data_IF_767193691450
#
_entry.id   IF_767193691450
#
_cell.length_a   1.000
_cell.length_b   1.000
_cell.length_c   1.000
_cell.angle_alpha   90.00
_cell.angle_beta   90.00
_cell.angle_gamma   90.00
#
_symmetry.space_group_name_H-M   'P 1'
#
loop_
_entity.id
_entity.type
_entity.pdbx_description
1 polymer ?
#
# COMPACT_ATOMS: atom_id res chain seq x y z
N UNK A 1 -17.00 -1.21 10.23
CA UNK A 1 -16.51 -0.37 8.83
C UNK A 1 -15.28 0.64 9.42
N UNK A 2 -15.32 1.53 10.35
CA UNK A 2 -14.27 2.27 10.82
C UNK A 2 -13.04 1.12 11.45
N UNK A 3 -13.03 -0.02 12.10
CA UNK A 3 -12.12 -0.48 12.45
C UNK A 3 -11.49 -1.49 11.06
N UNK A 4 -12.47 -1.86 10.44
CA UNK A 4 -11.94 -2.07 8.76
C UNK A 4 -11.22 -1.08 8.57
N UNK A 5 -11.32 0.23 7.84
CA UNK A 5 -10.93 1.09 7.16
C UNK A 5 -9.43 1.09 8.43
N UNK A 6 -9.44 0.98 9.25
CA UNK A 6 -8.04 1.10 10.15
C UNK A 6 -7.12 0.13 9.43
N UNK A 7 -7.46 -1.29 10.01
CA UNK A 7 -6.70 -2.04 9.52
C UNK A 7 -6.37 -2.18 8.04
N UNK A 8 -6.96 -1.79 7.23
CA UNK A 8 -6.63 -1.42 5.86
C UNK A 8 -5.50 -0.65 5.62
N UNK A 9 -5.80 0.41 6.37
CA UNK A 9 -4.50 1.61 6.36
C UNK A 9 -2.95 1.12 7.03
N UNK A 10 -3.76 0.49 8.11
CA UNK A 10 -2.44 -0.52 9.06
C UNK A 10 -1.84 -1.10 8.15
N UNK A 11 -2.18 -1.88 7.20
CA UNK A 11 -1.86 -3.33 6.44
C UNK A 11 -1.29 -2.17 5.11
N UNK A 12 -1.96 -1.01 4.60
CA UNK A 12 -0.65 0.27 3.24
C UNK A 12 0.60 -0.12 4.06
N UNK A 13 0.83 0.51 5.31
CA UNK A 13 1.47 1.29 6.31
C UNK A 13 2.59 -0.34 6.34
N UNK A 14 2.22 -1.17 6.46
CA UNK A 14 3.26 -2.32 6.58
C UNK A 14 3.65 -3.00 5.15
N UNK A 15 3.00 -2.71 4.26
CA UNK A 15 3.69 -3.48 2.90
C UNK A 15 4.53 -2.15 2.34
N UNK A 16 4.16 -0.75 2.74
CA UNK A 16 5.09 0.00 2.14
C UNK A 16 6.61 0.17 2.72
N UNK A 17 6.36 -0.25 4.47
CA UNK A 17 7.61 -0.49 5.33
C UNK A 17 8.49 -1.57 4.24
N UNK A 18 7.80 -2.49 4.16
CA UNK A 18 8.27 -3.70 3.77
C UNK A 18 8.85 -3.87 2.31
N UNK A 19 8.51 -3.22 1.12
CA UNK A 19 9.08 -2.93 0.10
C UNK A 19 9.80 -1.90 0.14
N UNK A 20 10.14 -1.09 0.81
CA UNK A 20 11.41 -0.03 1.19
C UNK A 20 12.83 -0.57 1.79
N UNK A 21 12.63 -1.47 2.73
CA UNK A 21 13.34 -2.42 3.29
C UNK A 21 13.65 -3.62 2.50
N UNK A 22 13.09 -4.32 1.51
CA UNK A 22 13.55 -5.11 0.38
C UNK A 22 14.60 -4.66 -0.51
N UNK A 23 13.78 -3.41 -0.90
CA UNK A 23 14.61 -2.23 -1.89
C UNK A 23 16.02 -2.08 -1.44
N UNK A 24 15.79 -2.06 -0.57
CA UNK A 24 17.78 -1.56 0.29
C UNK A 24 18.35 -2.75 -0.16
N UNK A 25 17.44 -3.82 0.43
CA UNK A 25 18.72 -5.46 0.02
C UNK A 25 18.70 -5.77 -1.64
N UNK A 26 18.17 -4.80 -1.97
CA UNK A 26 18.47 -5.25 -3.77
C UNK A 26 19.41 -4.48 -4.18
N UNK A 27 19.56 -3.00 -3.62
CA UNK A 27 20.44 -1.95 -3.48
C UNK A 27 21.96 -2.47 -3.55
N UNK A 28 21.74 -2.80 -2.03
CA UNK A 28 22.91 -3.52 -1.63
C UNK A 28 23.62 -5.05 -2.36
N UNK A 29 22.79 -5.86 -2.92
CA UNK A 29 22.94 -6.70 -3.47
C UNK A 29 24.03 -6.40 -4.86
N UNK A 30 23.21 -5.45 -5.90
CA UNK A 30 23.74 -4.73 -6.99
C UNK A 30 25.08 -3.91 -6.24
N UNK A 31 25.19 -3.40 -5.62
CA UNK A 31 26.33 -2.46 -5.39
C UNK A 31 27.06 -3.34 -4.79
N UNK A 32 27.30 -4.57 -4.33
CA UNK A 32 28.55 -5.30 -3.64
C UNK A 32 28.95 -6.33 -4.52
N UNK A 33 28.50 -6.29 -5.66
CA UNK A 33 29.60 -7.00 -6.74
C UNK A 33 28.58 -7.98 -7.84
N UNK A 34 27.51 -8.02 -7.61
CA UNK A 34 25.96 -8.76 -8.59
C UNK A 34 26.77 -8.11 -10.15
N UNK A 35 27.63 -7.87 -10.53
CA UNK A 35 28.21 -6.80 -11.66
C UNK A 35 28.39 -7.57 -13.27
N UNK A 36 27.57 -8.70 -13.26
CA UNK A 36 27.72 -8.81 -14.73
C UNK A 36 26.49 -7.69 -15.41
N UNK A 37 26.95 -6.79 -15.54
CA UNK A 37 26.48 -5.38 -16.20
C UNK A 37 24.80 -5.63 -16.79
N UNK A 38 24.54 -6.45 -17.47
CA UNK A 38 23.49 -6.82 -17.68
C UNK A 38 22.46 -7.29 -16.68
N UNK A 39 22.90 -8.09 -15.97
CA UNK A 39 21.96 -8.99 -15.18
C UNK A 39 21.61 -7.98 -13.67
N UNK A 40 22.52 -7.20 -13.70
CA UNK A 40 21.60 -6.18 -12.05
C UNK A 40 20.71 -5.13 -12.72
N UNK A 41 21.06 -4.84 -13.50
CA UNK A 41 20.38 -3.60 -14.18
C UNK A 41 19.02 -4.22 -14.81
N UNK A 42 19.26 -5.38 -14.96
CA UNK A 42 17.55 -5.83 -15.26
C UNK A 42 16.53 -6.05 -13.49
N UNK A 43 17.83 -6.68 -12.80
CA UNK A 43 17.17 -7.01 -11.72
C UNK A 43 16.62 -6.01 -10.62
N UNK A 44 17.55 -4.62 -11.07
CA UNK A 44 17.09 -3.85 -10.18
C UNK A 44 15.74 -3.20 -10.97
N UNK A 45 16.02 -3.04 -12.25
CA UNK A 45 14.71 -2.45 -13.08
C UNK A 45 13.01 -3.15 -12.87
N UNK A 46 13.15 -4.28 -12.29
CA UNK A 46 12.33 -5.77 -12.55
C UNK A 46 11.97 -5.28 -10.74
N UNK A 47 13.10 -5.16 -10.04
CA UNK A 47 12.38 -4.78 -8.46
C UNK A 47 11.86 -3.62 -8.29
N UNK A 48 12.27 -2.35 -9.33
CA UNK A 48 11.64 -1.33 -9.40
C UNK A 48 10.35 -1.02 -9.63
N UNK A 49 9.96 -1.82 -10.95
CA UNK A 49 8.29 -2.12 -11.24
C UNK A 49 7.82 -3.02 -10.32
N UNK A 50 8.31 -3.95 -9.61
CA UNK A 50 7.65 -4.54 -8.34
C UNK A 50 6.79 -3.64 -7.71
N UNK A 51 7.69 -3.26 -6.89
CA UNK A 51 7.49 -1.98 -5.77
C UNK A 51 6.65 -1.40 -6.27
N UNK A 52 6.92 -0.44 -7.40
CA UNK A 52 5.64 0.14 -7.41
C UNK A 52 4.44 -0.08 -7.97
N UNK A 53 4.28 -1.34 -8.58
CA UNK A 53 3.04 -2.17 -9.00
C UNK A 53 2.46 -2.59 -7.41
N UNK A 54 3.14 -2.81 -6.50
CA UNK A 54 2.52 -3.25 -4.92
C UNK A 54 2.36 -2.05 -4.39
N UNK A 55 2.95 -0.58 -4.47
CA UNK A 55 2.65 0.59 -3.55
C UNK A 55 1.27 1.48 -4.50
N UNK A 56 1.11 1.14 -5.82
CA UNK A 56 0.03 1.30 -6.33
C UNK A 56 -1.28 0.32 -5.93
N UNK A 57 -1.07 -1.08 -5.70
CA UNK A 57 -2.17 -1.91 -5.02
C UNK A 57 -2.49 -1.49 -3.53
N UNK A 58 -1.67 -1.00 -3.32
CA UNK A 58 -1.50 -0.45 -1.55
C UNK A 58 -2.11 0.98 -1.57
N UNK A 59 -2.00 1.77 -2.13
CA UNK A 59 -2.67 3.06 -2.50
C UNK A 59 -4.73 2.63 -2.77
N UNK A 60 -4.67 1.58 -3.24
CA UNK A 60 -6.32 0.63 -4.09
C UNK A 60 -6.80 0.53 -2.33
N UNK A 61 -6.40 0.03 -1.60
CA UNK A 61 -6.51 -0.25 -0.37
C UNK A 61 -6.63 0.58 0.64
N UNK A 62 -6.39 1.43 0.30
CA UNK A 62 -6.39 2.77 1.57
C UNK A 62 -7.88 3.75 0.37
N UNK A 63 -7.91 3.51 -0.96
CA UNK A 63 -8.85 3.85 -1.13
C UNK A 63 -10.70 3.55 -0.73
N UNK A 64 -10.28 1.65 -0.98
CA UNK A 64 -11.33 1.25 0.13
C UNK A 64 -11.25 1.65 1.38
N UNK A 65 -10.54 1.97 2.11
CA UNK A 65 -10.98 2.06 3.83
C UNK A 65 -11.36 3.80 3.66
N UNK A 66 -10.90 4.40 3.11
CA UNK A 66 -11.81 5.76 2.57
C UNK A 66 -13.52 5.47 2.22
N UNK A 67 -12.94 4.86 1.62
CA UNK A 67 -14.68 4.00 1.08
C UNK A 67 -15.67 3.72 1.81
N UNK A 68 -15.12 2.56 2.85
CA UNK A 68 -15.73 2.03 3.88
C UNK A 68 -15.95 3.63 5.38
N UNK A 69 -14.81 4.56 5.32
CA UNK A 69 -15.59 5.42 6.11
C UNK A 69 -16.31 6.70 5.56
N UNK A 70 -16.64 6.81 4.40
CA UNK A 70 -18.10 7.26 3.99
C UNK A 70 -18.79 6.69 3.73
N UNK A 71 -18.90 5.48 3.92
CA UNK A 71 -20.32 4.56 3.98
C UNK A 71 -21.33 4.75 5.20
N UNK A 72 -20.03 4.47 6.28
CA UNK A 72 -20.14 4.84 8.08
C UNK A 72 -20.99 5.83 8.33
N UNK A 73 -19.89 7.13 7.71
CA UNK A 73 -21.31 8.02 7.63
C UNK A 73 -22.29 8.69 7.45
N UNK A 74 -22.38 8.21 5.84
CA UNK A 74 -23.88 8.21 5.44
C UNK A 74 -24.90 7.61 6.01
N UNK A 75 -24.43 6.31 6.70
CA UNK A 75 -25.40 5.54 7.41
C UNK A 75 -25.80 6.06 8.56
N UNK A 76 -25.07 6.64 9.36
CA UNK A 76 -25.25 7.40 10.60
C UNK A 76 -26.19 8.70 10.28
N UNK A 77 -25.45 9.34 9.42
CA UNK A 77 -26.26 10.58 8.96
C UNK A 77 -28.12 10.26 8.53
N UNK A 78 -28.26 9.49 7.50
CA UNK A 78 -29.48 8.64 7.53
C UNK A 78 -30.49 8.13 9.14
N UNK A 79 -29.54 7.87 9.95
CA UNK A 79 -30.53 6.69 10.77
C UNK A 79 -30.36 8.37 11.68
N UNK A 80 -29.42 9.15 12.00
CA UNK A 80 -30.35 10.95 13.03
C UNK A 80 -31.28 11.41 12.37
N UNK A 81 -31.34 11.23 10.66
CA UNK A 81 -32.55 11.32 9.94
C UNK A 81 -34.14 10.73 10.35
N UNK A 82 -33.67 9.09 9.95
CA UNK A 82 -34.97 8.90 10.76
C UNK A 82 -35.26 9.10 11.99
N UNK A 83 -34.23 8.78 13.26
CA UNK A 83 -34.74 9.23 14.44
C UNK A 83 -35.06 10.32 15.25
N UNK A 84 -35.36 11.53 14.31
CA UNK A 84 -35.29 12.95 14.46
C UNK A 84 -36.29 12.94 13.33
N UNK A 85 -37.41 12.40 12.89
CA UNK A 85 -38.52 12.55 12.14
C UNK A 85 -40.16 11.56 12.82
#
# INVERSE_FOLDING_TARGET
MESTATKLDDGKESIDTLLDELQGHVDDLVEDGFKTEKASGKFRDGYEDLTNGMKDAADGVSEMATALRDMAQAVRDLDDQLAGG
#
